data_IF_170769508439
#
_entry.id   IF_170769508439
#
_cell.length_a   1.000
_cell.length_b   1.000
_cell.length_c   1.000
_cell.angle_alpha   90.00
_cell.angle_beta   90.00
_cell.angle_gamma   90.00
#
_symmetry.space_group_name_H-M   'P 1'
#
loop_
_entity.id
_entity.type
_entity.pdbx_description
1 polymer ?
#
# COMPACT_ATOMS: atom_id res chain seq x y z
N UNK A 1 -14.85 42.89 -15.67
CA UNK A 1 -16.27 41.93 -15.04
C UNK A 1 -16.24 40.49 -15.13
N UNK A 2 -16.09 39.36 -14.56
CA UNK A 2 -15.77 37.55 -14.35
C UNK A 2 -14.39 37.37 -14.28
N UNK A 3 -13.78 38.28 -13.70
CA UNK A 3 -12.28 37.39 -12.93
C UNK A 3 -11.97 37.86 -11.92
N UNK A 4 -12.07 36.33 -10.92
CA UNK A 4 -11.55 36.34 -8.82
C UNK A 4 -10.72 35.49 -8.61
N UNK A 5 -9.96 36.41 -7.86
CA UNK A 5 -8.57 35.14 -7.60
C UNK A 5 -9.52 34.49 -6.43
N UNK A 6 -8.82 33.69 -6.33
CA UNK A 6 -9.48 32.38 -5.01
C UNK A 6 -8.37 32.36 -4.09
N UNK A 7 -8.30 32.19 -2.61
CA UNK A 7 -7.46 31.92 -1.91
C UNK A 7 -7.67 30.73 -1.36
N UNK A 8 -7.19 29.62 -1.77
CA UNK A 8 -7.62 28.29 -0.85
C UNK A 8 -7.03 27.76 0.00
N UNK A 9 -6.38 28.05 0.87
CA UNK A 9 -5.53 28.49 1.77
C UNK A 9 -7.05 28.49 3.36
N UNK A 10 -6.84 27.35 4.07
CA UNK A 10 -8.15 28.31 5.32
C UNK A 10 -7.18 28.97 6.09
N UNK A 11 -8.26 29.75 6.61
CA UNK A 11 -7.70 30.64 7.55
C UNK A 11 -8.49 31.09 8.71
N UNK A 12 -7.87 31.29 9.86
CA UNK A 12 -8.69 31.20 11.26
C UNK A 12 -9.79 32.51 11.43
N UNK A 13 -9.17 33.86 10.33
CA UNK A 13 -10.21 34.58 10.71
C UNK A 13 -11.22 34.75 9.28
N UNK A 14 -11.39 33.92 8.69
CA UNK A 14 -12.09 33.62 7.38
C UNK A 14 -12.86 32.60 7.71
N UNK A 15 -14.05 32.35 6.94
CA UNK A 15 -14.99 30.85 6.81
C UNK A 15 -14.48 30.07 5.93
N UNK A 16 -14.83 28.77 6.28
CA UNK A 16 -14.25 28.46 4.95
C UNK A 16 -14.96 28.41 3.46
N UNK A 17 -13.78 28.66 2.87
CA UNK A 17 -13.85 28.58 1.27
C UNK A 17 -14.50 27.48 0.79
N UNK A 18 -15.85 28.24 -0.22
CA UNK A 18 -16.62 27.21 -0.75
C UNK A 18 -16.52 27.61 -2.89
N UNK A 19 -15.31 26.84 -3.03
CA UNK A 19 -15.32 27.30 -4.52
C UNK A 19 -16.36 27.31 -5.48
N UNK A 20 -17.37 26.38 -5.25
CA UNK A 20 -18.75 25.84 -5.72
C UNK A 20 -19.32 27.30 -5.66
N UNK A 21 -19.41 28.28 -4.79
CA UNK A 21 -20.36 29.67 -4.52
C UNK A 21 -19.58 30.33 -5.67
N UNK A 22 -18.17 30.45 -6.35
CA UNK A 22 -17.64 31.25 -6.74
C UNK A 22 -17.46 31.23 -8.96
N UNK A 23 -18.59 29.26 -9.14
CA UNK A 23 -18.89 29.28 -10.39
C UNK A 23 -20.46 29.49 -10.63
N UNK A 24 -20.92 30.01 -11.84
CA UNK A 24 -22.32 30.33 -11.86
C UNK A 24 -22.68 29.17 -13.01
N UNK A 25 -22.02 28.63 -13.41
CA UNK A 25 -22.00 28.79 -15.07
C UNK A 25 -22.06 26.77 -14.96
N UNK A 26 -23.02 25.94 -15.91
CA UNK A 26 -23.10 24.77 -16.08
C UNK A 26 -21.96 23.96 -15.89
N UNK A 27 -20.83 24.33 -16.41
CA UNK A 27 -19.61 23.20 -16.78
C UNK A 27 -18.48 24.35 -15.84
N UNK A 28 -17.40 23.60 -15.80
CA UNK A 28 -15.74 24.17 -15.56
C UNK A 28 -14.88 23.32 -16.44
N UNK A 29 -14.29 25.02 -16.67
CA UNK A 29 -12.93 24.17 -17.58
C UNK A 29 -11.42 24.69 -16.55
N UNK A 30 -10.82 23.11 -16.31
CA UNK A 30 -9.58 23.72 -15.67
C UNK A 30 -8.36 23.60 -16.65
N UNK A 31 -7.70 24.66 -16.86
CA UNK A 31 -6.58 25.76 -17.41
C UNK A 31 -5.46 25.34 -17.28
N UNK A 32 -4.56 24.84 -17.30
CA UNK A 32 -2.73 24.72 -17.19
C UNK A 32 -2.36 25.86 -17.47
N UNK A 33 -1.16 26.61 -16.81
CA UNK A 33 -0.84 27.74 -16.52
C UNK A 33 0.21 27.67 -18.60
N UNK A 34 0.57 28.38 -18.80
CA UNK A 34 0.48 29.14 -20.52
C UNK A 34 -0.35 27.98 -21.46
N UNK A 35 -1.26 28.43 -20.99
CA UNK A 35 -2.79 27.65 -22.19
C UNK A 35 -3.01 29.29 -22.71
N UNK A 36 -3.00 28.65 -24.22
CA UNK A 36 -3.50 30.47 -24.59
C UNK A 36 -5.24 29.81 -25.18
N UNK A 37 -6.04 30.83 -25.07
CA UNK A 37 -7.49 30.98 -25.30
C UNK A 37 -7.69 30.57 -26.96
N UNK A 38 -8.23 29.81 -27.73
CA UNK A 38 -8.57 30.24 -28.88
C UNK A 38 -10.42 29.86 -29.02
N UNK A 39 -11.03 30.49 -29.94
CA UNK A 39 -12.65 30.19 -30.64
C UNK A 39 -12.82 28.69 -30.60
N UNK A 40 -13.98 28.50 -30.07
CA UNK A 40 -14.72 27.12 -30.49
C UNK A 40 -13.95 25.71 -29.62
N UNK A 41 -12.79 25.72 -28.86
CA UNK A 41 -12.31 24.53 -27.87
C UNK A 41 -13.30 24.46 -27.09
N UNK A 42 -13.60 25.58 -26.63
CA UNK A 42 -14.20 25.27 -25.00
C UNK A 42 -16.22 24.46 -25.66
N UNK A 43 -15.99 24.88 -26.87
CA UNK A 43 -18.16 24.25 -27.33
C UNK A 43 -17.66 23.09 -27.97
N UNK A 44 -16.42 22.67 -28.37
CA UNK A 44 -16.14 21.22 -28.37
C UNK A 44 -16.43 20.52 -27.00
N UNK A 45 -15.27 20.88 -26.35
CA UNK A 45 -15.41 20.31 -24.98
C UNK A 45 -16.69 20.28 -24.05
N UNK A 46 -17.66 21.17 -24.31
CA UNK A 46 -18.99 20.85 -23.73
C UNK A 46 -19.91 19.71 -24.59
N UNK A 47 -19.97 19.41 -26.16
CA UNK A 47 -20.45 18.90 -26.72
C UNK A 47 -19.95 17.43 -26.80
N UNK A 48 -18.81 17.37 -26.31
CA UNK A 48 -18.08 16.40 -26.08
C UNK A 48 -18.69 15.22 -24.67
N UNK A 49 -19.14 15.85 -23.90
CA UNK A 49 -19.93 15.36 -22.77
C UNK A 49 -21.13 15.19 -22.83
N UNK A 50 -21.59 13.82 -22.45
CA UNK A 50 -22.67 13.19 -22.87
C UNK A 50 -23.23 12.69 -21.37
N UNK A 51 -24.74 12.30 -20.87
CA UNK A 51 -25.09 11.09 -19.39
C UNK A 51 -24.17 10.55 -19.01
N UNK A 52 -23.31 9.85 -19.87
CA UNK A 52 -21.82 8.53 -18.96
C UNK A 52 -20.80 9.44 -19.51
N UNK A 53 -20.68 10.24 -20.24
CA UNK A 53 -18.76 11.19 -20.47
C UNK A 53 -18.59 11.89 -19.51
N UNK A 54 -18.39 12.07 -18.41
CA UNK A 54 -18.15 13.23 -17.26
C UNK A 54 -17.02 13.87 -17.81
N UNK A 55 -16.12 13.71 -18.36
CA UNK A 55 -14.80 14.54 -18.56
C UNK A 55 -14.03 14.68 -19.77
N UNK A 56 -13.96 15.89 -20.45
CA UNK A 56 -13.17 16.04 -21.69
C UNK A 56 -12.12 16.25 -21.70
N UNK A 57 -11.25 16.24 -22.27
CA UNK A 57 -9.60 16.29 -22.00
C UNK A 57 -9.09 16.92 -23.60
N UNK A 58 -8.57 17.81 -23.45
CA UNK A 58 -7.72 18.74 -25.03
C UNK A 58 -6.24 18.97 -24.33
N UNK A 59 -5.37 19.10 -25.27
CA UNK A 59 -4.03 18.88 -25.22
C UNK A 59 -3.59 21.01 -25.17
N UNK A 60 -2.17 21.16 -24.44
CA UNK A 60 -2.32 22.29 -24.39
C UNK A 60 -0.98 22.55 -24.97
N UNK A 61 -0.21 22.95 -26.06
CA UNK A 61 0.84 22.71 -26.94
C UNK A 61 0.49 22.10 -28.13
N UNK A 62 1.50 22.00 -29.05
CA UNK A 62 1.49 21.23 -30.25
C UNK A 62 1.55 19.81 -29.97
N UNK A 63 1.98 19.34 -29.01
CA UNK A 63 1.52 17.66 -28.62
C UNK A 63 0.78 17.07 -28.08
N UNK A 64 0.46 15.70 -28.98
CA UNK A 64 -1.18 15.13 -28.64
C UNK A 64 -1.07 14.74 -27.11
N UNK A 65 -2.28 14.41 -26.72
CA UNK A 65 -2.20 13.76 -25.31
C UNK A 65 -2.07 12.15 -25.51
N UNK A 66 -1.72 11.54 -24.50
CA UNK A 66 -1.89 10.12 -24.83
C UNK A 66 -2.77 9.76 -23.69
N UNK A 67 -3.46 8.62 -24.10
CA UNK A 67 -4.15 7.75 -22.75
C UNK A 67 -3.55 7.06 -22.45
N UNK A 68 -3.78 6.75 -21.36
CA UNK A 68 -3.36 5.90 -20.67
C UNK A 68 -4.69 5.00 -19.69
N UNK A 69 -4.63 3.63 -19.20
CA UNK A 69 -5.68 3.45 -17.98
C UNK A 69 -5.08 3.59 -16.92
N UNK A 70 -6.10 3.45 -16.30
CA UNK A 70 -6.06 4.15 -14.18
C UNK A 70 -6.91 3.12 -13.46
N UNK A 71 -6.33 2.22 -12.43
CA UNK A 71 -7.22 1.59 -12.21
C UNK A 71 -6.58 2.23 -10.21
N UNK A 72 -7.55 2.41 -9.53
CA UNK A 72 -7.08 2.67 -8.55
C UNK A 72 -8.24 1.59 -7.36
N UNK A 73 -7.18 0.87 -6.44
CA UNK A 73 -7.28 -0.15 -5.19
C UNK A 73 -6.97 0.62 -3.91
N UNK A 74 -8.23 1.19 -3.08
CA UNK A 74 -8.12 1.65 -2.38
C UNK A 74 -7.60 0.63 -0.72
N UNK A 75 -8.21 -0.66 -1.25
CA UNK A 75 -8.05 -1.74 0.01
C UNK A 75 -6.80 -1.82 -0.37
N UNK A 76 -5.71 -2.18 -1.31
CA UNK A 76 -4.30 -1.94 -1.71
C UNK A 76 -3.52 -0.84 -1.56
N UNK A 77 -4.00 0.01 -1.30
CA UNK A 77 -3.49 1.42 -1.12
C UNK A 77 -3.02 1.75 -2.43
N UNK A 78 -3.42 1.26 -3.69
CA UNK A 78 -2.51 1.07 -4.89
C UNK A 78 -3.29 1.83 -5.93
N UNK A 79 -1.94 2.41 -6.84
CA UNK A 79 -2.87 3.22 -7.97
C UNK A 79 -2.19 2.31 -9.13
N UNK A 80 -2.29 1.91 -10.49
CA UNK A 80 -1.34 1.39 -11.56
C UNK A 80 -2.42 2.32 -13.10
N UNK A 81 -1.37 2.78 -13.64
CA UNK A 81 -0.84 3.02 -15.20
C UNK A 81 -1.45 1.47 -16.18
N UNK A 82 -1.65 1.28 -16.69
CA UNK A 82 -1.69 0.36 -17.83
C UNK A 82 -1.81 1.05 -19.04
N UNK A 83 -1.27 0.37 -20.38
CA UNK A 83 -1.60 0.59 -21.70
C UNK A 83 -3.35 0.43 -22.16
N UNK A 84 -3.96 -0.59 -21.34
CA UNK A 84 -5.32 -0.56 -21.61
C UNK A 84 -6.48 0.37 -21.20
N UNK A 85 -7.65 1.54 -22.05
CA UNK A 85 -8.60 2.14 -21.33
C UNK A 85 -7.94 3.44 -21.49
N UNK A 86 -8.54 4.53 -20.60
CA UNK A 86 -8.58 6.16 -20.53
C UNK A 86 -9.10 6.52 -19.90
N UNK A 87 -8.32 5.98 -18.58
CA UNK A 87 -8.58 6.45 -17.32
C UNK A 87 -7.85 7.81 -16.66
N UNK A 88 -6.73 8.13 -17.26
CA UNK A 88 -5.90 9.47 -17.49
C UNK A 88 -5.59 9.93 -18.70
N UNK A 89 -4.65 10.76 -18.92
CA UNK A 89 -3.94 11.63 -19.85
C UNK A 89 -2.59 11.61 -19.20
N UNK A 90 -1.50 11.52 -20.64
CA UNK A 90 -0.47 12.19 -20.17
C UNK A 90 -0.29 12.93 -21.30
N UNK A 91 0.54 14.18 -21.13
CA UNK A 91 1.19 15.78 -20.96
C UNK A 91 0.33 16.63 -20.83
N UNK A 92 -0.03 17.79 -21.41
CA UNK A 92 -0.01 18.99 -20.98
C UNK A 92 -2.01 19.37 -20.97
N UNK A 93 -2.73 19.27 -20.50
CA UNK A 93 -4.42 18.89 -20.55
C UNK A 93 -4.84 19.74 -19.92
N UNK A 94 -5.86 20.48 -20.62
CA UNK A 94 -6.93 21.36 -20.30
C UNK A 94 -8.12 20.44 -20.11
N UNK A 95 -9.00 20.13 -19.06
CA UNK A 95 -10.05 19.75 -18.91
C UNK A 95 -11.70 20.25 -18.68
N UNK A 96 -12.39 19.92 -18.73
CA UNK A 96 -13.77 20.57 -19.06
C UNK A 96 -14.52 19.59 -18.44
N UNK A 97 -15.84 19.67 -16.99
CA UNK A 97 -16.71 18.84 -16.48
C UNK A 97 -17.43 19.68 -16.26
N UNK A 98 -19.00 19.10 -15.88
CA UNK A 98 -20.35 19.64 -15.52
C UNK A 98 -19.61 20.02 -13.94
N UNK A 99 -20.03 21.32 -14.06
CA UNK A 99 -19.26 21.55 -12.24
C UNK A 99 -19.75 20.79 -11.30
N UNK A 100 -21.57 20.32 -11.26
CA UNK A 100 -21.99 19.62 -10.30
C UNK A 100 -20.75 18.29 -10.39
N UNK A 101 -20.12 17.76 -11.19
CA UNK A 101 -19.48 16.43 -11.34
C UNK A 101 -18.32 16.87 -10.52
N UNK A 102 -17.22 18.41 -10.99
CA UNK A 102 -16.24 18.79 -10.03
C UNK A 102 -16.52 19.12 -8.58
N UNK A 103 -17.47 19.66 -8.51
CA UNK A 103 -17.26 20.30 -6.77
C UNK A 103 -18.34 18.77 -6.08
N UNK A 104 -18.45 17.85 -6.79
CA UNK A 104 -18.91 16.86 -6.15
C UNK A 104 -17.52 15.60 -5.75
N UNK A 105 -16.47 16.09 -5.68
CA UNK A 105 -15.57 15.21 -5.66
C UNK A 105 -14.92 16.02 -4.51
N UNK A 106 -14.29 15.05 -3.51
CA UNK A 106 -14.18 15.29 -2.24
C UNK A 106 -12.79 16.59 -2.40
N UNK A 107 -11.73 16.27 -3.11
CA UNK A 107 -10.55 17.09 -3.38
C UNK A 107 -11.08 17.45 -4.61
N UNK A 108 -11.83 18.54 -6.00
CA UNK A 108 -11.62 19.19 -6.78
C UNK A 108 -10.53 20.06 -7.11
N UNK A 109 -9.54 20.68 -6.42
CA UNK A 109 -8.38 21.07 -6.81
C UNK A 109 -6.73 20.72 -5.81
N UNK A 110 -7.14 19.81 -5.34
CA UNK A 110 -6.09 19.40 -5.12
C UNK A 110 -4.97 19.16 -5.78
N UNK A 111 -3.96 19.26 -6.27
CA UNK A 111 -2.44 19.52 -7.17
C UNK A 111 -2.09 18.24 -7.02
N UNK A 112 -1.37 17.59 -8.18
CA UNK A 112 -1.69 17.84 -9.44
C UNK A 112 -3.39 17.96 -9.82
N UNK A 113 -3.39 18.97 -10.36
CA UNK A 113 -5.12 18.92 -10.37
C UNK A 113 -5.51 17.89 -11.04
N UNK A 114 -5.10 17.94 -12.57
CA UNK A 114 -5.66 17.01 -13.57
C UNK A 114 -5.55 15.29 -13.28
N UNK A 115 -4.27 15.19 -12.17
CA UNK A 115 -4.17 14.20 -11.75
C UNK A 115 -4.94 13.85 -10.86
N UNK A 116 -5.13 14.61 -9.99
CA UNK A 116 -6.57 14.57 -8.44
C UNK A 116 -7.67 14.10 -9.04
N UNK A 117 -8.24 14.90 -10.30
CA UNK A 117 -9.10 14.48 -11.04
C UNK A 117 -9.56 12.88 -11.61
N UNK A 118 -8.42 12.90 -11.91
CA UNK A 118 -8.21 11.62 -12.65
C UNK A 118 -8.84 9.99 -11.67
N UNK A 119 -7.77 10.43 -10.71
CA UNK A 119 -7.72 9.30 -9.75
C UNK A 119 -9.51 9.33 -9.19
N UNK A 120 -9.81 10.46 -8.76
CA UNK A 120 -11.06 10.65 -8.14
C UNK A 120 -12.37 9.84 -9.13
N UNK A 121 -11.93 10.34 -10.55
CA UNK A 121 -12.55 9.73 -11.43
C UNK A 121 -12.84 8.47 -11.90
N UNK A 122 -11.63 7.71 -11.57
CA UNK A 122 -11.46 6.45 -11.62
C UNK A 122 -11.93 5.52 -10.98
N UNK A 123 -12.12 6.09 -9.44
CA UNK A 123 -12.97 5.72 -8.38
C UNK A 123 -14.30 5.70 -8.52
N UNK A 124 -14.75 6.40 -9.38
CA UNK A 124 -16.10 6.49 -9.57
C UNK A 124 -16.27 6.18 -11.13
N UNK A 125 -15.77 5.16 -11.41
CA UNK A 125 -16.28 4.57 -12.44
C UNK A 125 -16.35 5.88 -14.38
N UNK A 126 -16.11 6.87 -13.65
CA UNK A 126 -16.28 7.77 -14.80
C UNK A 126 -15.62 7.64 -15.92
N UNK A 127 -16.59 7.96 -16.92
CA UNK A 127 -15.76 8.30 -18.28
C UNK A 127 -15.08 9.95 -18.69
N UNK A 128 -13.84 9.36 -19.30
CA UNK A 128 -13.20 10.27 -19.84
C UNK A 128 -12.97 10.24 -21.50
N UNK A 129 -13.47 11.42 -22.37
CA UNK A 129 -13.10 11.65 -24.03
C UNK A 129 -12.11 12.56 -23.63
N UNK A 130 -11.04 12.26 -24.62
CA UNK A 130 -9.74 12.77 -25.47
C UNK A 130 -10.09 13.51 -26.68
N UNK A 131 -9.85 14.56 -26.94
CA UNK A 131 -10.15 15.00 -28.47
C UNK A 131 -8.33 15.89 -28.77
N UNK A 132 -8.47 15.55 -29.91
CA UNK A 132 -7.38 15.68 -30.98
C UNK A 132 -6.86 17.77 -30.85
N UNK A 133 -8.29 18.26 -31.09
CA UNK A 133 -8.19 19.65 -30.60
C UNK A 133 -7.97 20.50 -29.74
N UNK A 134 -6.85 21.44 -29.47
CA UNK A 134 -6.55 21.25 -27.95
C UNK A 134 -6.45 23.11 -27.81
N UNK A 135 -5.79 23.69 -26.83
CA UNK A 135 -5.62 25.18 -26.80
C UNK A 135 -3.87 24.85 -26.97
N UNK A 136 -3.50 26.34 -27.87
CA UNK A 136 -2.04 26.18 -28.13
C UNK A 136 -1.21 26.94 -26.66
N UNK A 137 -0.28 26.45 -26.83
CA UNK A 137 0.42 26.85 -25.62
C UNK A 137 1.45 28.13 -25.63
N UNK A 138 1.53 29.46 -25.07
CA UNK A 138 2.29 30.17 -24.98
C UNK A 138 3.71 30.02 -24.73
N UNK A 139 4.57 30.76 -25.22
CA UNK A 139 6.18 30.45 -24.45
C UNK A 139 6.09 31.05 -23.48
N UNK A 140 6.28 29.80 -22.11
CA UNK A 140 6.92 30.24 -21.01
C UNK A 140 7.46 28.75 -20.87
N UNK A 141 8.23 28.53 -21.17
CA UNK A 141 9.24 27.53 -20.55
C UNK A 141 10.22 27.76 -19.52
N UNK A 142 10.96 27.30 -18.62
CA UNK A 142 11.25 27.60 -17.66
C UNK A 142 12.95 27.48 -18.08
N UNK A 143 13.63 29.22 -18.12
CA UNK A 143 14.49 29.68 -19.07
C UNK A 143 16.03 29.62 -19.09
N UNK A 144 15.96 28.78 -17.41
CA UNK A 144 17.55 28.27 -17.10
C UNK A 144 17.09 26.37 -16.42
N UNK A 145 18.15 25.83 -16.26
CA UNK A 145 18.22 24.44 -15.73
C UNK A 145 17.85 24.61 -14.23
N UNK A 146 18.51 25.96 -13.63
CA UNK A 146 17.69 26.26 -12.28
C UNK A 146 16.24 26.38 -11.88
N UNK A 147 15.62 26.37 -13.03
CA UNK A 147 13.90 26.77 -12.98
C UNK A 147 13.72 25.54 -13.06
N UNK A 148 13.81 25.12 -14.29
CA UNK A 148 13.35 23.67 -14.83
C UNK A 148 13.53 22.75 -13.26
N UNK A 149 14.58 22.62 -12.42
CA UNK A 149 14.55 21.95 -11.06
C UNK A 149 13.71 22.52 -10.35
N UNK A 150 13.47 23.98 -10.07
CA UNK A 150 12.62 24.32 -9.34
C UNK A 150 11.21 23.35 -9.82
N UNK A 151 11.15 23.74 -11.25
CA UNK A 151 9.45 23.24 -11.50
C UNK A 151 9.62 21.23 -10.97
N UNK A 152 10.15 20.96 -11.67
CA UNK A 152 10.31 19.84 -10.92
C UNK A 152 9.95 18.90 -9.27
N UNK A 153 11.45 19.93 -8.80
CA UNK A 153 10.93 19.62 -7.35
C UNK A 153 9.98 20.04 -6.58
N UNK A 154 9.14 20.93 -7.08
CA UNK A 154 7.53 21.31 -7.06
C UNK A 154 6.65 20.17 -7.65
N UNK A 155 6.48 19.83 -8.45
CA UNK A 155 5.67 18.85 -9.16
C UNK A 155 5.83 17.61 -8.31
N UNK A 156 6.91 16.86 -7.85
CA UNK A 156 7.19 15.92 -6.96
C UNK A 156 6.58 15.72 -5.70
N UNK A 157 6.67 17.07 -5.20
CA UNK A 157 6.38 17.37 -3.64
C UNK A 157 4.69 17.33 -3.82
N UNK A 158 4.42 18.34 -4.88
CA UNK A 158 2.75 18.31 -5.09
C UNK A 158 2.14 16.80 -4.69
N UNK A 159 3.00 15.78 -6.03
CA UNK A 159 2.76 14.59 -6.54
C UNK A 159 2.62 13.56 -5.09
N UNK A 160 3.37 13.59 -4.22
CA UNK A 160 3.62 12.96 -2.63
C UNK A 160 2.48 13.60 -2.07
N UNK A 161 2.11 14.47 -1.99
CA UNK A 161 1.39 15.25 -1.25
C UNK A 161 -0.10 14.97 -1.23
N UNK A 162 -0.39 14.69 -2.79
CA UNK A 162 -1.75 14.23 -3.39
C UNK A 162 -1.40 12.88 -3.13
N UNK A 163 -0.84 11.71 -2.77
CA UNK A 163 -0.84 10.28 -2.90
C UNK A 163 -0.91 9.71 -1.48
N UNK A 164 -0.08 10.92 -0.80
CA UNK A 164 -0.35 11.10 0.60
C UNK A 164 -1.72 11.27 1.56
N UNK A 165 -2.29 11.87 0.49
CA UNK A 165 -3.40 12.69 0.91
C UNK A 165 -4.81 11.49 0.51
N UNK A 166 -4.63 10.86 -0.65
CA UNK A 166 -5.95 9.61 -1.50
C UNK A 166 -5.17 8.33 0.06
N UNK A 167 -4.47 7.90 0.47
CA UNK A 167 -4.12 6.80 1.22
C UNK A 167 -3.84 6.06 0.02
N UNK A 168 -2.70 6.44 -1.41
CA UNK A 168 -1.95 5.56 -1.94
C UNK A 168 -0.53 5.54 -1.32
N UNK A 169 -0.10 4.34 -1.03
CA UNK A 169 1.28 4.25 -0.90
C UNK A 169 2.01 3.45 -1.96
N UNK A 170 0.86 3.18 -3.34
CA UNK A 170 2.79 2.48 -4.44
C UNK A 170 1.58 2.74 -5.53
N UNK A 171 2.07 3.71 -6.39
CA UNK A 171 1.91 3.94 -7.59
C UNK A 171 3.07 2.99 -8.54
N UNK A 172 2.35 2.02 -9.97
CA UNK A 172 2.83 1.32 -10.50
C UNK A 172 2.91 2.26 -12.17
N UNK A 173 3.70 2.42 -12.65
CA UNK A 173 3.54 3.23 -14.11
C UNK A 173 3.53 2.25 -15.19
N UNK A 174 2.98 2.61 -16.37
CA UNK A 174 2.73 1.73 -17.79
C UNK A 174 4.17 0.75 -17.76
N UNK A 175 5.50 0.88 -17.83
CA UNK A 175 6.80 0.46 -17.39
C UNK A 175 6.87 -0.72 -16.68
N UNK A 176 6.30 -0.86 -15.37
CA UNK A 176 6.21 -1.73 -14.30
C UNK A 176 6.76 -0.95 -13.17
N UNK A 177 7.90 0.79 -13.60
CA UNK A 177 8.57 1.22 -12.48
C UNK A 177 7.55 1.56 -11.25
N UNK A 178 7.97 1.54 -10.33
CA UNK A 178 7.66 1.61 -8.78
C UNK A 178 7.65 2.90 -8.20
N UNK A 179 6.79 3.76 -7.41
CA UNK A 179 6.72 4.72 -6.47
C UNK A 179 6.18 4.58 -5.59
N UNK A 180 6.97 4.76 -4.25
CA UNK A 180 6.49 4.60 -2.91
C UNK A 180 6.18 5.82 -2.41
N UNK A 181 4.79 5.85 -1.64
CA UNK A 181 4.80 6.91 -0.70
C UNK A 181 4.17 6.45 0.49
N UNK A 182 4.93 5.08 1.15
CA UNK A 182 5.09 4.75 2.78
C UNK A 182 6.26 4.37 3.39
N UNK A 183 5.87 3.74 4.19
CA UNK A 183 7.30 3.67 5.26
C UNK A 183 8.17 2.91 4.64
N UNK A 184 9.62 3.09 5.21
CA UNK A 184 10.92 2.45 5.03
C UNK A 184 11.65 1.94 5.80
N UNK A 185 12.80 1.95 6.19
CA UNK A 185 13.78 1.83 6.77
C UNK A 185 13.70 2.54 8.20
N UNK A 186 13.88 4.19 7.53
CA UNK A 186 14.54 5.05 8.49
C UNK A 186 12.83 5.84 8.51
N UNK A 187 11.72 5.37 8.27
CA UNK A 187 10.18 5.99 9.02
C UNK A 187 10.17 4.96 9.99
N UNK A 188 8.87 5.13 10.82
CA UNK A 188 7.60 4.51 11.53
C UNK A 188 7.06 3.55 10.58
N UNK A 189 6.06 2.19 10.82
CA UNK A 189 5.53 1.84 10.24
C UNK A 189 4.26 2.46 10.10
N UNK A 190 3.44 2.40 8.94
CA UNK A 190 2.07 3.09 8.29
C UNK A 190 1.10 2.54 9.30
N UNK A 191 1.12 2.21 10.39
CA UNK A 191 -0.01 2.09 11.15
C UNK A 191 0.31 1.64 12.18
N UNK A 192 -0.33 2.59 13.46
CA UNK A 192 -0.08 2.93 14.85
C UNK A 192 0.22 1.24 16.01
N UNK A 193 -0.41 1.16 17.23
CA UNK A 193 -0.46 -0.18 18.26
C UNK A 193 -1.38 -0.54 17.60
N UNK A 194 -1.69 -1.74 17.18
CA UNK A 194 -2.65 -2.84 17.33
C UNK A 194 -3.19 -2.95 18.77
N UNK A 195 -4.42 -3.12 18.27
CA UNK A 195 -5.44 -3.40 19.92
C UNK A 195 -6.60 -4.06 18.83
N UNK A 196 -6.86 -5.35 20.10
CA UNK A 196 -7.63 -6.25 20.06
C UNK A 196 -7.73 -7.00 19.04
N UNK A 197 -6.17 -7.18 18.53
CA UNK A 197 -5.38 -8.05 17.19
C UNK A 197 -6.16 -7.32 15.90
N UNK A 198 -6.62 -5.88 15.85
CA UNK A 198 -7.46 -5.88 14.64
C UNK A 198 -6.33 -3.85 14.30
N UNK A 199 -5.59 -4.25 13.69
CA UNK A 199 -4.69 -2.68 13.00
C UNK A 199 -5.90 -2.08 12.27
N UNK A 200 -5.70 -0.33 12.41
CA UNK A 200 -6.19 0.62 12.22
C UNK A 200 -6.78 0.25 10.44
N UNK A 201 -5.60 -0.34 9.62
CA UNK A 201 -6.20 -0.31 8.09
C UNK A 201 -7.63 -1.03 7.91
N UNK A 202 -8.11 -2.27 8.88
CA UNK A 202 -9.14 -3.05 8.77
C UNK A 202 -10.21 -2.24 9.36
N UNK A 203 -9.77 -1.50 10.07
CA UNK A 203 -11.46 -0.28 10.57
C UNK A 203 -11.40 0.27 9.47
N UNK A 204 -10.27 0.69 8.50
CA UNK A 204 -10.56 1.92 7.32
C UNK A 204 -11.45 1.18 6.07
N UNK A 205 -11.86 -0.15 6.27
CA UNK A 205 -11.75 -1.03 5.06
C UNK A 205 -10.68 -1.02 3.93
N UNK A 206 -9.64 -1.22 4.94
CA UNK A 206 -8.66 -1.83 3.70
C UNK A 206 -7.54 -2.57 4.26
N UNK A 207 -6.78 -2.69 3.59
CA UNK A 207 -5.37 -3.97 4.09
C UNK A 207 -4.51 -3.67 4.34
N UNK A 208 -3.23 -4.42 4.53
CA UNK A 208 -2.12 -4.29 5.00
C UNK A 208 -1.38 -3.23 3.95
N UNK A 209 -0.84 -1.94 4.21
CA UNK A 209 0.01 -1.13 3.14
C UNK A 209 1.25 -2.12 2.20
N UNK A 210 0.99 -1.45 0.96
CA UNK A 210 2.02 -2.50 0.37
C UNK A 210 3.40 -2.20 0.40
N UNK A 211 3.70 -1.16 1.08
CA UNK A 211 5.07 -1.17 1.52
C UNK A 211 5.22 -1.42 2.93
N UNK A 212 4.05 -1.34 4.01
CA UNK A 212 4.92 -2.85 5.36
C UNK A 212 4.59 -3.97 4.85
N UNK A 213 3.73 -4.72 4.26
CA UNK A 213 4.14 -6.02 3.46
C UNK A 213 5.55 -6.32 2.46
N UNK A 214 6.43 -5.30 2.06
CA UNK A 214 7.68 -5.14 1.58
C UNK A 214 8.52 -5.54 2.35
N UNK A 215 7.98 -4.57 3.52
CA UNK A 215 8.87 -4.86 4.85
C UNK A 215 8.83 -6.07 5.31
N UNK A 216 7.87 -6.60 5.82
CA UNK A 216 7.98 -7.71 6.44
C UNK A 216 8.55 -9.07 5.53
N UNK A 217 8.19 -8.84 3.97
CA UNK A 217 8.60 -10.10 3.03
C UNK A 217 10.44 -9.92 3.10
N UNK A 218 10.78 -8.84 3.40
CA UNK A 218 12.27 -8.10 3.20
C UNK A 218 13.09 -8.95 4.70
N UNK A 219 12.26 -8.34 5.76
CA UNK A 219 12.50 -8.79 6.92
C UNK A 219 12.26 -10.65 7.20
N UNK A 220 11.36 -11.33 6.89
CA UNK A 220 11.30 -13.08 6.77
C UNK A 220 12.44 -13.35 5.68
N UNK A 221 12.64 -12.79 4.97
CA UNK A 221 13.83 -13.69 4.12
C UNK A 221 15.11 -12.98 4.73
N UNK A 222 15.53 -11.94 5.81
CA UNK A 222 16.82 -11.67 6.30
C UNK A 222 16.69 -12.80 7.46
N UNK A 223 15.49 -13.24 8.25
CA UNK A 223 15.70 -13.99 9.44
C UNK A 223 15.95 -15.29 8.94
N UNK A 224 14.99 -15.81 7.64
CA UNK A 224 15.05 -17.09 7.63
C UNK A 224 17.36 -17.23 7.24
N UNK A 225 17.33 -16.58 6.68
CA UNK A 225 18.78 -16.41 6.02
C UNK A 225 19.87 -16.28 7.24
N UNK A 226 19.37 -15.94 7.96
CA UNK A 226 20.08 -15.73 9.17
C UNK A 226 20.13 -17.19 10.17
N UNK A 227 18.93 -17.80 10.03
CA UNK A 227 19.08 -19.03 10.54
C UNK A 227 19.70 -20.37 9.89
N UNK A 228 19.54 -20.21 8.47
CA UNK A 228 19.63 -20.82 7.76
C UNK A 228 21.47 -20.71 7.64
N UNK A 229 22.16 -19.84 7.76
CA UNK A 229 23.49 -19.69 8.21
C UNK A 229 23.99 -20.21 9.32
N UNK A 230 23.03 -19.77 10.86
CA UNK A 230 23.61 -20.89 11.73
C UNK A 230 22.94 -22.12 12.06
N UNK A 231 22.65 -22.35 11.24
CA UNK A 231 21.93 -24.22 11.27
C UNK A 231 21.16 -24.26 12.44
N UNK A 232 20.69 -23.38 12.43
CA UNK A 232 18.77 -23.29 13.51
C UNK A 232 17.82 -23.78 12.60
N UNK A 233 17.26 -24.76 13.04
CA UNK A 233 16.00 -25.47 12.57
C UNK A 233 14.42 -24.50 12.74
N UNK A 234 14.04 -24.20 11.47
CA UNK A 234 12.80 -23.70 11.33
C UNK A 234 12.23 -23.91 10.82
N UNK A 235 10.35 -23.60 11.02
CA UNK A 235 9.37 -24.04 9.80
C UNK A 235 8.62 -22.38 9.89
N UNK A 236 7.81 -21.95 8.68
CA UNK A 236 6.75 -21.16 8.96
C UNK A 236 5.63 -21.69 10.06
N UNK A 237 5.36 -20.94 10.76
CA UNK A 237 4.53 -20.95 11.58
C UNK A 237 3.19 -19.92 11.16
N UNK A 238 1.86 -20.16 12.10
CA UNK A 238 0.68 -19.64 12.34
C UNK A 238 -0.17 -18.65 10.74
N UNK A 239 -0.20 -17.81 10.90
CA UNK A 239 -0.45 -16.76 9.49
C UNK A 239 0.27 -16.90 8.27
N UNK A 240 1.56 -17.34 8.72
CA UNK A 240 3.32 -16.97 7.84
C UNK A 240 2.33 -18.66 7.00
N UNK A 241 2.32 -19.69 7.76
CA UNK A 241 2.65 -21.12 6.94
C UNK A 241 0.89 -20.95 6.42
N UNK A 242 -0.26 -20.75 6.99
CA UNK A 242 -1.21 -20.36 6.00
C UNK A 242 -1.62 -19.19 5.18
N UNK A 243 -0.66 -18.18 4.87
CA UNK A 243 -0.15 -17.62 3.70
C UNK A 243 0.91 -18.16 3.05
N UNK A 244 1.53 -18.77 3.30
CA UNK A 244 2.67 -20.03 2.06
C UNK A 244 1.64 -20.79 1.35
N UNK A 245 1.34 -21.87 2.26
CA UNK A 245 0.10 -22.58 1.65
C UNK A 245 -0.71 -22.23 0.81
N UNK A 246 -1.43 -21.07 1.13
CA UNK A 246 -2.83 -20.72 -0.41
C UNK A 246 -2.33 -19.62 -1.00
N UNK A 247 -0.96 -18.27 -0.76
CA UNK A 247 -0.98 -17.94 -1.49
C UNK A 247 0.62 -17.84 -1.69
N UNK A 248 0.95 -18.23 -1.59
CA UNK A 248 2.61 -18.70 -1.77
C UNK A 248 3.11 -16.99 -1.03
N UNK A 249 2.37 -16.30 -0.22
CA UNK A 249 2.67 -15.07 0.22
C UNK A 249 2.50 -14.64 1.66
N UNK A 250 2.52 -13.60 2.51
CA UNK A 250 1.57 -13.46 3.37
C UNK A 250 0.19 -12.64 3.28
N UNK A 251 -0.44 -13.46 4.24
CA UNK A 251 -1.87 -13.08 3.81
C UNK A 251 -1.98 -11.45 3.86
N UNK A 252 -2.95 -10.75 3.02
CA UNK A 252 -2.74 -9.16 2.42
C UNK A 252 -3.13 -8.47 3.24
N UNK A 253 -3.67 -8.81 4.38
CA UNK A 253 -4.30 -8.07 5.52
C UNK A 253 -3.40 -7.95 7.15
N UNK A 254 -2.63 -9.38 6.94
CA UNK A 254 -1.53 -9.78 8.10
C UNK A 254 -0.73 -8.59 8.03
N UNK A 255 -0.08 -8.34 9.54
CA UNK A 255 0.73 -7.44 10.03
C UNK A 255 1.96 -7.68 10.54
N UNK A 256 2.76 -8.93 10.32
CA UNK A 256 3.71 -9.72 10.90
C UNK A 256 3.76 -11.41 10.22
N UNK A 257 5.34 -11.97 10.60
CA UNK A 257 5.15 -13.10 9.99
C UNK A 257 5.95 -14.04 11.18
N UNK A 258 5.19 -15.07 11.28
CA UNK A 258 5.46 -16.08 12.37
C UNK A 258 6.32 -17.41 11.76
N UNK A 259 7.51 -17.40 12.61
CA UNK A 259 8.33 -18.75 12.13
C UNK A 259 8.64 -19.77 13.59
N UNK A 260 8.20 -20.87 14.02
CA UNK A 260 8.73 -21.80 15.01
C UNK A 260 10.10 -22.31 14.62
N UNK A 261 11.22 -22.22 16.13
CA UNK A 261 12.47 -22.52 15.74
C UNK A 261 12.48 -23.68 16.76
N UNK A 262 13.36 -24.89 16.99
CA UNK A 262 13.99 -25.53 17.92
C UNK A 262 14.39 -24.82 18.93
N UNK A 263 14.16 -24.64 20.07
CA UNK A 263 14.27 -23.90 21.37
C UNK A 263 15.76 -23.84 21.51
N UNK A 264 16.05 -25.30 21.34
CA UNK A 264 18.22 -25.45 21.63
C UNK A 264 19.13 -25.06 20.68
N UNK A 265 18.28 -24.66 19.34
CA UNK A 265 19.29 -24.18 18.69
C UNK A 265 19.54 -22.51 18.42
N UNK A 266 18.56 -21.50 19.09
CA UNK A 266 18.66 -20.88 19.01
C UNK A 266 19.72 -20.14 19.55
N UNK A 267 20.80 -20.51 20.38
CA UNK A 267 22.14 -20.31 21.07
C UNK A 267 23.13 -20.93 19.69
N UNK A 268 22.95 -21.31 18.59
CA UNK A 268 23.59 -21.33 17.33
C UNK A 268 23.65 -19.85 16.49
N UNK A 269 22.65 -19.17 16.81
CA UNK A 269 22.44 -17.78 15.81
C UNK A 269 23.02 -16.82 16.76
N UNK A 270 23.81 -16.05 16.46
CA UNK A 270 24.47 -15.08 16.75
C UNK A 270 23.62 -13.99 17.72
N UNK A 271 22.76 -13.63 16.69
CA UNK A 271 21.85 -12.45 17.25
C UNK A 271 21.07 -12.60 17.91
N UNK A 272 20.31 -14.10 18.18
CA UNK A 272 19.17 -14.61 19.06
C UNK A 272 20.04 -14.71 20.61
N UNK A 273 21.47 -15.33 20.48
CA UNK A 273 22.20 -15.65 21.74
C UNK A 273 22.40 -13.84 22.37
N UNK A 274 22.80 -12.85 21.90
CA UNK A 274 23.07 -11.29 22.10
C UNK A 274 21.52 -10.39 22.70
N UNK A 275 20.49 -11.48 21.78
CA UNK A 275 18.95 -10.52 21.86
C UNK A 275 18.88 -11.16 23.48
N UNK A 276 19.18 -11.96 24.13
CA UNK A 276 18.71 -12.33 25.82
C UNK A 276 19.36 -11.47 26.47
N UNK A 277 20.37 -10.52 26.13
CA UNK A 277 20.75 -9.71 27.14
C UNK A 277 20.42 -8.01 26.75
N UNK A 278 19.32 -7.77 25.90
CA UNK A 278 19.08 -6.89 25.40
C UNK A 278 18.55 -6.65 24.08
N UNK A 279 17.87 -6.03 23.34
CA UNK A 279 17.82 -5.55 21.68
C UNK A 279 19.11 -5.31 21.13
N UNK A 280 19.53 -6.22 20.05
CA UNK A 280 20.81 -5.70 19.29
C UNK A 280 20.00 -5.67 17.77
N UNK A 281 21.08 -4.60 17.59
CA UNK A 281 21.13 -3.71 16.14
C UNK A 281 21.80 -4.92 15.06
N UNK A 282 21.58 -5.47 14.23
CA UNK A 282 22.57 -5.98 13.21
C UNK A 282 23.49 -5.41 11.92
N UNK A 283 24.39 -5.87 11.51
CA UNK A 283 24.81 -5.24 10.25
C UNK A 283 24.43 -4.23 9.43
N UNK A 284 23.27 -4.61 9.24
CA UNK A 284 22.33 -4.77 8.28
C UNK A 284 20.61 -3.96 8.62
N UNK A 285 20.80 -3.38 10.13
CA UNK A 285 20.33 -2.28 10.44
C UNK A 285 18.37 -3.53 11.21
N UNK A 286 18.42 -4.41 11.36
CA UNK A 286 17.36 -5.18 11.61
C UNK A 286 18.20 -5.10 13.14
N UNK A 287 16.72 -5.39 14.17
CA UNK A 287 16.42 -5.01 15.67
C UNK A 287 16.22 -6.59 16.01
N UNK A 288 17.17 -7.11 16.62
CA UNK A 288 16.74 -8.54 17.40
C UNK A 288 16.18 -8.02 18.95
N UNK A 289 15.18 -8.60 19.41
CA UNK A 289 14.90 -8.22 21.09
C UNK A 289 14.29 -9.78 21.48
N UNK A 290 14.56 -10.08 22.33
CA UNK A 290 13.68 -10.88 22.90
C UNK A 290 12.24 -10.22 23.54
N UNK A 291 11.42 -11.08 23.45
CA UNK A 291 10.09 -10.23 23.68
C UNK A 291 9.75 -10.17 25.26
N UNK A 292 9.34 -9.27 26.07
CA UNK A 292 8.80 -8.93 27.46
C UNK A 292 7.67 -9.77 27.51
N UNK A 293 6.79 -9.84 26.68
CA UNK A 293 5.43 -10.81 27.29
C UNK A 293 5.26 -12.17 26.69
N UNK A 294 6.30 -12.78 26.78
CA UNK A 294 6.60 -14.34 25.97
C UNK A 294 8.25 -14.67 26.16
N UNK A 295 7.83 -15.57 25.93
CA UNK A 295 9.18 -16.65 25.71
C UNK A 295 9.73 -17.02 23.99
N UNK A 296 9.47 -16.02 23.64
CA UNK A 296 9.78 -15.92 21.85
C UNK A 296 11.24 -14.46 21.68
N UNK A 297 11.51 -14.60 20.75
CA UNK A 297 12.20 -13.26 19.63
C UNK A 297 11.17 -12.59 19.20
N UNK A 298 11.50 -11.57 18.26
CA UNK A 298 11.10 -10.33 17.90
C UNK A 298 11.98 -9.92 16.94
N UNK A 299 12.13 -9.84 15.44
CA UNK A 299 13.24 -9.12 14.39
C UNK A 299 12.29 -7.78 13.79
N UNK A 300 12.91 -6.88 14.41
CA UNK A 300 12.16 -5.35 13.68
C UNK A 300 13.11 -5.18 12.61
N UNK A 301 12.19 -4.60 11.27
CA UNK A 301 13.03 -4.20 10.21
C UNK A 301 14.16 -3.02 10.66
N UNK A 302 13.93 -2.15 11.74
CA UNK A 302 14.74 -1.38 11.88
C UNK A 302 14.17 -0.51 13.18
N UNK A 303 15.09 0.06 13.96
CA UNK A 303 15.16 0.92 15.23
C UNK A 303 13.56 1.85 15.39
N UNK A 304 13.55 2.16 14.00
CA UNK A 304 12.36 3.30 13.42
C UNK A 304 11.45 2.51 12.85
N UNK A 305 11.24 1.19 12.55
CA UNK A 305 10.03 0.48 11.64
C UNK A 305 10.11 -1.02 12.46
N UNK A 306 9.00 -0.54 13.67
CA UNK A 306 8.54 -2.01 14.28
C UNK A 306 7.85 -3.22 13.64
N UNK A 307 7.51 -2.98 11.93
CA UNK A 307 6.98 -4.70 11.74
C UNK A 307 8.45 -5.81 11.69
N UNK A 308 7.62 -6.54 12.30
CA UNK A 308 8.66 -7.69 12.45
C UNK A 308 8.13 -9.04 11.93
N UNK A 309 9.12 -10.07 12.09
CA UNK A 309 8.92 -11.35 12.39
C UNK A 309 9.07 -11.71 13.65
N UNK A 310 8.31 -12.69 13.97
CA UNK A 310 8.15 -13.12 15.41
C UNK A 310 8.77 -14.45 15.36
N UNK A 311 9.68 -15.13 16.31
CA UNK A 311 10.10 -16.49 16.56
C UNK A 311 10.10 -17.00 17.44
N UNK A 312 9.21 -18.03 17.11
CA UNK A 312 8.62 -19.07 18.94
C UNK A 312 9.24 -20.30 19.17
N UNK A 313 10.44 -20.29 20.24
CA UNK A 313 11.09 -21.80 20.39
C UNK A 313 10.01 -22.12 21.16
N UNK A 314 9.96 -24.02 20.51
CA UNK A 314 9.52 -25.18 20.81
C UNK A 314 10.59 -25.96 21.33
N UNK A 315 10.05 -27.08 22.17
CA UNK A 315 11.30 -28.45 22.56
C UNK A 315 9.72 -29.30 22.62
N UNK A 316 10.55 -30.66 22.23
CA UNK A 316 10.04 -31.71 21.94
C UNK A 316 10.06 -32.69 23.73
N UNK A 317 8.87 -32.69 23.81
CA UNK A 317 8.61 -33.66 24.98
C UNK A 317 7.51 -34.34 24.64
N UNK A 318 7.94 -35.94 25.13
CA UNK A 318 7.35 -37.32 24.41
C UNK A 318 6.86 -37.31 23.05
N UNK A 319 7.28 -36.87 22.32
CA UNK A 319 6.85 -36.42 20.73
C UNK A 319 5.81 -35.54 20.77
N UNK A 320 5.71 -34.47 21.30
CA UNK A 320 5.19 -33.19 21.44
C UNK A 320 5.85 -31.68 21.11
N UNK A 321 5.74 -31.35 20.38
CA UNK A 321 6.32 -29.88 20.59
C UNK A 321 5.45 -29.30 21.41
N UNK A 322 6.20 -28.73 22.15
CA UNK A 322 5.41 -27.54 23.35
C UNK A 322 6.26 -26.33 23.62
N UNK A 323 6.34 -25.47 24.68
CA UNK A 323 7.08 -24.35 25.01
C UNK A 323 6.33 -23.57 26.06
N UNK A 324 7.44 -22.87 27.34
CA UNK A 324 6.93 -22.95 28.62
C UNK A 324 5.80 -21.59 28.92
N UNK A 325 5.55 -20.81 27.67
CA UNK A 325 4.81 -19.53 27.45
C UNK A 325 3.46 -19.56 26.21
N UNK A 326 2.19 -19.31 26.41
CA UNK A 326 1.14 -18.93 25.36
C UNK A 326 0.49 -18.03 25.78
N UNK A 327 0.24 -17.49 24.65
CA UNK A 327 -0.33 -16.17 24.71
C UNK A 327 -1.59 -15.82 24.05
N UNK A 328 -2.38 -17.26 24.51
CA UNK A 328 -4.39 -17.16 24.46
C UNK A 328 -5.14 -17.52 23.21
N UNK A 329 -3.69 -17.23 21.71
CA UNK A 329 -4.31 -17.05 20.37
C UNK A 329 -5.09 -18.75 20.54
N UNK A 330 -6.09 -18.91 20.06
CA UNK A 330 -6.73 -20.52 19.29
C UNK A 330 -5.74 -21.67 18.56
N UNK A 331 -4.81 -20.67 17.85
CA UNK A 331 -3.81 -21.33 16.82
C UNK A 331 -2.23 -21.85 17.96
N UNK A 332 -2.27 -20.71 19.28
CA UNK A 332 -1.50 -21.10 19.25
C UNK A 332 -1.20 -21.90 20.65
N UNK A 333 -1.45 -23.42 20.25
CA UNK A 333 -1.09 -24.89 20.71
C UNK A 333 -0.52 -25.76 20.12
N UNK A 334 -0.01 -26.82 21.28
CA UNK A 334 0.86 -28.19 20.97
C UNK A 334 0.50 -28.35 20.03
N UNK A 335 1.84 -29.35 19.38
CA UNK A 335 1.35 -30.24 18.04
C UNK A 335 2.70 -31.14 18.17
N UNK A 336 1.81 -32.54 17.09
CA UNK A 336 2.52 -34.08 17.24
C UNK A 336 4.27 -33.04 16.48
N UNK A 337 5.62 -33.64 17.17
CA UNK A 337 7.00 -33.65 16.59
C UNK A 337 7.00 -33.95 15.05
N UNK A 338 6.23 -35.06 14.78
CA UNK A 338 6.36 -35.37 13.39
C UNK A 338 6.01 -35.26 12.22
N UNK A 339 5.39 -33.75 12.81
CA UNK A 339 4.81 -32.56 11.25
C UNK A 339 6.59 -31.72 11.25
N UNK A 340 7.59 -32.00 11.76
CA UNK A 340 8.73 -31.51 11.65
C UNK A 340 9.86 -32.47 11.16
N UNK A 341 9.43 -33.91 10.98
CA UNK A 341 10.78 -34.88 10.92
C UNK A 341 10.24 -35.81 9.42
N UNK A 342 10.79 -35.03 8.26
CA UNK A 342 11.10 -33.75 8.17
C UNK A 342 10.34 -32.55 7.89
N UNK A 343 11.16 -31.62 8.34
CA UNK A 343 10.41 -30.28 7.29
C UNK A 343 10.59 -30.26 6.02
N UNK A 344 9.56 -29.65 5.11
CA UNK A 344 9.69 -30.14 3.46
C UNK A 344 9.91 -27.91 2.50
N UNK A 345 10.40 -27.97 2.17
CA UNK A 345 10.72 -26.13 1.29
C UNK A 345 8.85 -25.99 0.47
N UNK A 346 9.46 -25.06 0.68
CA UNK A 346 7.66 -24.25 0.39
C UNK A 346 8.04 -22.96 -0.03
N UNK A 347 7.51 -22.06 -1.14
CA UNK A 347 7.27 -20.65 -1.57
C UNK A 347 6.88 -20.26 -0.66
N UNK A 348 7.50 -18.83 -0.48
CA UNK A 348 6.47 -17.73 0.26
C UNK A 348 7.17 -16.66 0.33
N UNK A 349 6.67 -15.40 0.11
CA UNK A 349 6.90 -14.05 0.36
C UNK A 349 8.22 -13.84 -0.95
N UNK A 350 7.99 -14.71 -1.75
CA UNK A 350 9.13 -14.72 -2.78
C UNK A 350 10.65 -15.30 -2.68
N UNK A 351 10.78 -16.21 -1.50
CA UNK A 351 11.82 -17.01 -1.21
C UNK A 351 11.47 -18.19 -1.47
N UNK A 352 12.33 -19.44 -0.99
CA UNK A 352 11.78 -20.72 -0.23
C UNK A 352 12.43 -20.73 1.00
N UNK A 353 11.42 -21.15 2.00
CA UNK A 353 11.59 -21.32 3.40
C UNK A 353 11.06 -22.76 3.84
N UNK A 354 11.40 -22.96 4.77
CA UNK A 354 10.86 -24.34 5.06
C UNK A 354 9.38 -24.54 5.80
N UNK A 355 8.45 -25.55 5.74
CA UNK A 355 7.61 -26.03 6.80
C UNK A 355 7.52 -26.89 7.16
N UNK A 356 6.06 -27.26 8.21
CA UNK A 356 5.87 -28.68 8.48
C UNK A 356 5.28 -29.44 7.41
N UNK A 357 5.82 -30.80 7.46
CA UNK A 357 5.26 -32.27 6.62
C UNK A 357 4.07 -31.89 6.54
N UNK A 358 2.78 -32.36 5.81
CA UNK A 358 1.58 -32.54 5.68
C UNK A 358 1.14 -30.76 6.41
N UNK A 359 1.31 -29.69 5.84
CA UNK A 359 1.30 -28.69 6.00
C UNK A 359 -0.24 -28.43 6.35
N UNK A 360 -1.19 -29.01 5.47
CA UNK A 360 -2.55 -28.84 5.37
C UNK A 360 -3.13 -29.39 7.14
N UNK A 361 -3.16 -30.63 7.21
CA UNK A 361 -3.07 -31.05 8.48
C UNK A 361 -2.78 -30.28 9.70
N UNK A 362 -1.92 -30.08 9.32
CA UNK A 362 -0.96 -29.12 10.32
C UNK A 362 -1.75 -28.12 10.63
N UNK A 363 -2.15 -27.40 9.60
CA UNK A 363 -2.54 -26.22 9.50
C UNK A 363 -4.43 -26.18 10.38
N UNK A 364 -5.01 -27.38 9.20
CA UNK A 364 -6.47 -27.53 10.10
C UNK A 364 -6.37 -28.42 11.56
N UNK A 365 -5.12 -28.74 11.97
CA UNK A 365 -4.82 -28.91 13.97
C UNK A 365 -4.94 -27.53 14.27
N UNK A 366 -4.10 -26.73 13.86
CA UNK A 366 -4.27 -25.14 14.42
C UNK A 366 -5.62 -24.11 14.04
N UNK A 367 -6.22 -24.62 13.12
CA UNK A 367 -6.86 -23.26 12.67
C UNK A 367 -8.44 -24.12 12.33
N UNK A 368 -8.37 -25.07 12.55
CA UNK A 368 -9.49 -25.94 12.46
C UNK A 368 -9.78 -26.54 10.70
N UNK A 369 -10.94 -27.03 10.34
CA UNK A 369 -10.77 -27.84 9.24
C UNK A 369 -11.37 -26.02 8.33
N UNK A 370 -10.83 -26.76 7.16
CA UNK A 370 -11.19 -25.39 5.82
C UNK A 370 -10.76 -24.22 5.91
N UNK A 371 -9.88 -23.99 7.08
CA UNK A 371 -9.11 -22.36 7.77
C UNK A 371 -8.05 -22.10 5.96
N UNK A 372 -7.80 -23.19 5.30
CA UNK A 372 -6.96 -22.74 4.07
C UNK A 372 -8.19 -22.13 3.08
N UNK A 373 -9.13 -22.78 2.46
CA UNK A 373 -10.52 -22.43 1.55
C UNK A 373 -10.90 -21.32 2.18
N UNK A 374 -11.16 -21.07 3.87
CA UNK A 374 -11.91 -19.94 4.37
C UNK A 374 -11.48 -18.86 4.62
N UNK A 375 -10.92 -17.88 4.03
CA UNK A 375 -9.98 -16.85 4.47
C UNK A 375 -10.94 -16.16 5.59
N UNK A 376 -10.46 -15.78 6.78
CA UNK A 376 -10.77 -14.88 7.96
C UNK A 376 -9.80 -13.80 8.48
N UNK A 377 -10.93 -12.64 8.71
CA UNK A 377 -10.12 -11.64 9.30
C UNK A 377 -9.29 -11.87 10.89
N UNK A 378 -8.52 -11.57 11.24
CA UNK A 378 -7.77 -11.84 12.44
C UNK A 378 -8.99 -11.55 13.75
N UNK A 379 -9.66 -10.74 13.95
CA UNK A 379 -11.37 -10.69 14.96
C UNK A 379 -12.84 -10.35 13.79
N UNK A 380 -13.03 -11.88 13.76
CA UNK A 380 -14.17 -11.85 12.84
C UNK A 380 -15.29 -11.12 13.62
N UNK A 381 -15.57 -11.10 14.79
CA UNK A 381 -17.09 -10.25 15.50
C UNK A 381 -16.47 -8.67 16.25
N UNK A 382 -15.28 -8.20 15.54
CA UNK A 382 -14.95 -6.85 14.62
C UNK A 382 -15.50 -6.54 13.53
N UNK A 383 -14.79 -7.12 12.61
CA UNK A 383 -15.27 -7.21 11.10
C UNK A 383 -15.02 -8.70 10.51
N UNK A 384 -15.75 -8.84 9.28
CA UNK A 384 -16.02 -10.27 8.84
C UNK A 384 -15.51 -9.69 6.89
N UNK A 385 -15.10 -10.67 6.99
CA UNK A 385 -14.34 -10.89 5.27
C UNK A 385 -16.21 -11.03 4.19
N UNK A 386 -16.21 -10.31 3.67
CA UNK A 386 -17.63 -10.35 2.91
C UNK A 386 -17.19 -11.31 1.48
N UNK A 387 -18.34 -12.49 1.09
CA UNK A 387 -18.19 -13.49 0.61
C UNK A 387 -17.73 -12.80 -0.76
N UNK A 388 -16.63 -13.04 -1.52
CA UNK A 388 -16.34 -12.83 -2.78
C UNK A 388 -15.11 -12.06 -2.83
N UNK A 389 -14.44 -11.50 -1.72
CA UNK A 389 -13.62 -10.16 -1.30
C UNK A 389 -12.00 -10.44 -1.11
#
# INVERSE_FOLDING_TARGET
PGVRTLTLHPSPHRPPLRPELHVRTRHVAVIPDGARAVPGVLERMVAALDPQTHLAAVPVGPSPLRCVGLRVDLRRWTLRYGADGCGAVEGSAALLMRSEDLFNLSFPLERPVAAAVFVQAALRGWRLRVLSDGFPSAPSAPSSAHDLWKARSAAETRRRRMMERFGIKLEVLEDGRQRWYGCGKDTQRCFGTVRARTPQYLTQGRWTPPCCLRALRETARHVVEALESAGVRYWLEGGSLLGAVRLRDIIPWDYDVDVGIYRDDAVKCRWLREARSGPVEDDEGFVWERAAEGDFFRVHYSRSNRLHVDLWPFFPRAGVMTKDTWLGHPQDVEFPERFLLPTVPMSFAGFTAMGPNNAREFLELKFGPGAIEEPEYPNPAVMRLRRGE
#
